data_IF_254280371177
#
_entry.id   IF_254280371177
#
_cell.length_a   1.000
_cell.length_b   1.000
_cell.length_c   1.000
_cell.angle_alpha   90.00
_cell.angle_beta   90.00
_cell.angle_gamma   90.00
#
_symmetry.space_group_name_H-M   'P 1'
#
loop_
_entity.id
_entity.type
_entity.pdbx_description
1 polymer ?
#
# COMPACT_ATOMS: atom_id res chain seq x y z
N UNK A 1 65.45 18.38 18.20
CA UNK A 1 64.46 18.82 17.80
C UNK A 1 64.02 18.01 17.11
N UNK A 2 62.50 17.76 17.17
CA UNK A 2 61.91 16.27 16.39
C UNK A 2 61.12 16.89 16.05
N UNK A 3 60.74 16.98 14.65
CA UNK A 3 59.66 17.30 13.48
C UNK A 3 58.26 16.61 13.77
N UNK A 4 57.06 17.42 14.13
CA UNK A 4 55.88 17.54 13.77
C UNK A 4 55.56 16.87 12.58
N UNK A 5 55.32 15.46 12.69
CA UNK A 5 54.27 15.21 11.21
C UNK A 5 52.74 15.10 11.79
N UNK A 6 51.89 15.73 11.47
CA UNK A 6 50.30 15.22 11.98
C UNK A 6 49.84 14.86 10.46
N UNK A 7 49.89 13.67 10.29
CA UNK A 7 48.75 12.77 9.38
C UNK A 7 47.48 12.53 9.75
N UNK A 8 46.46 13.95 9.48
CA UNK A 8 45.18 13.26 9.54
C UNK A 8 44.46 12.91 8.62
N UNK A 9 44.84 11.27 8.37
CA UNK A 9 43.89 10.16 7.61
C UNK A 9 42.55 10.11 7.53
N UNK A 10 41.87 11.02 7.47
CA UNK A 10 39.93 11.14 7.85
C UNK A 10 39.85 10.05 6.94
N UNK A 11 39.10 9.39 7.04
CA UNK A 11 38.16 7.84 6.40
C UNK A 11 37.77 8.12 4.65
N UNK A 12 38.54 8.34 3.95
CA UNK A 12 37.91 8.76 2.57
C UNK A 12 37.26 7.45 2.10
N UNK A 13 37.38 6.03 2.62
CA UNK A 13 36.36 4.99 1.84
C UNK A 13 35.15 5.06 2.04
N UNK A 14 34.35 5.82 3.60
CA UNK A 14 33.15 5.63 3.62
C UNK A 14 32.61 6.88 2.75
N UNK A 15 33.21 8.17 2.31
CA UNK A 15 32.76 9.42 1.44
C UNK A 15 32.60 8.56 0.08
N UNK A 16 33.65 7.17 -0.49
CA UNK A 16 33.16 6.65 -1.85
C UNK A 16 32.03 5.69 -2.01
N UNK A 17 31.93 4.91 -0.92
CA UNK A 17 30.49 4.02 -0.64
C UNK A 17 28.74 4.74 -1.19
N UNK A 18 28.87 5.61 -0.17
CA UNK A 18 27.52 6.69 -0.43
C UNK A 18 27.73 7.30 -1.92
N UNK A 19 28.80 8.01 -1.95
CA UNK A 19 28.86 8.39 -3.47
C UNK A 19 28.29 7.29 -4.57
N UNK A 20 28.92 5.53 -4.70
CA UNK A 20 28.41 4.81 -5.49
C UNK A 20 26.88 4.81 -5.49
N UNK A 21 26.43 4.67 -4.46
CA UNK A 21 24.86 4.03 -4.23
C UNK A 21 23.98 5.17 -5.21
N UNK A 22 24.39 6.78 -5.24
CA UNK A 22 23.99 7.72 -5.84
C UNK A 22 23.99 7.95 -7.16
N UNK A 23 25.19 7.27 -7.61
CA UNK A 23 25.84 7.22 -9.22
C UNK A 23 25.24 6.54 -10.09
N UNK A 24 24.52 5.13 -10.02
CA UNK A 24 24.13 4.21 -10.99
C UNK A 24 22.72 4.70 -11.49
N UNK A 25 22.40 5.97 -11.74
CA UNK A 25 20.82 6.29 -12.03
C UNK A 25 21.19 7.13 -13.47
N UNK A 26 23.03 7.88 -13.64
CA UNK A 26 23.65 9.01 -14.06
C UNK A 26 24.05 8.65 -15.37
N UNK A 27 24.19 7.12 -16.26
CA UNK A 27 24.91 6.64 -17.23
C UNK A 27 24.58 7.60 -18.29
N UNK A 28 23.27 8.49 -18.49
CA UNK A 28 23.07 8.86 -20.27
C UNK A 28 23.21 10.14 -20.30
N UNK A 29 24.20 11.08 -18.94
CA UNK A 29 24.88 12.32 -19.72
C UNK A 29 26.22 12.42 -19.55
N UNK A 30 26.23 11.98 -20.53
CA UNK A 30 28.09 12.16 -20.85
C UNK A 30 28.68 13.52 -21.05
N UNK A 31 27.82 14.53 -20.35
CA UNK A 31 28.92 16.12 -21.19
C UNK A 31 29.08 17.05 -19.70
N UNK A 32 28.27 16.35 -18.79
CA UNK A 32 28.13 17.48 -17.65
C UNK A 32 29.42 17.15 -16.55
N UNK A 33 29.69 16.26 -16.59
CA UNK A 33 30.64 15.69 -15.48
C UNK A 33 32.19 16.67 -15.21
N UNK A 34 32.59 17.37 -15.87
CA UNK A 34 33.82 18.05 -15.82
C UNK A 34 33.43 19.69 -15.02
N UNK A 35 32.36 19.83 -14.92
CA UNK A 35 32.45 21.49 -14.24
C UNK A 35 31.10 21.31 -13.06
N UNK A 36 30.64 20.05 -12.54
CA UNK A 36 30.02 19.75 -11.54
C UNK A 36 30.93 19.06 -9.91
N UNK A 37 31.81 18.69 -11.05
CA UNK A 37 33.62 18.16 -9.51
C UNK A 37 33.66 19.35 -9.15
N UNK A 38 33.96 20.53 -9.58
CA UNK A 38 34.69 21.92 -8.76
C UNK A 38 33.59 22.12 -7.55
N UNK A 39 32.34 22.46 -7.66
CA UNK A 39 31.55 23.03 -6.99
C UNK A 39 30.93 22.19 -5.98
N UNK A 40 31.24 21.02 -5.84
CA UNK A 40 30.81 19.65 -4.85
C UNK A 40 31.73 19.86 -3.35
N UNK A 41 33.09 20.28 -4.17
CA UNK A 41 34.22 19.80 -2.90
C UNK A 41 33.96 21.04 -1.64
N UNK A 42 32.83 22.17 -1.96
CA UNK A 42 32.66 23.26 -0.82
C UNK A 42 31.55 23.06 0.20
N UNK A 43 30.85 22.16 -0.24
CA UNK A 43 29.60 21.56 0.61
C UNK A 43 30.29 20.69 2.27
N UNK A 44 30.56 22.03 3.00
CA UNK A 44 30.54 21.19 4.67
C UNK A 44 29.30 20.52 4.89
N UNK A 45 28.91 19.44 4.92
CA UNK A 45 27.55 18.05 5.43
C UNK A 45 27.26 18.19 6.77
N UNK A 46 28.25 18.82 7.46
CA UNK A 46 27.75 19.04 8.93
C UNK A 46 26.68 20.35 9.10
N UNK A 47 26.89 21.55 8.27
CA UNK A 47 26.27 22.62 8.99
C UNK A 47 24.88 22.93 8.41
N UNK A 48 24.28 22.52 7.37
CA UNK A 48 22.71 21.94 7.10
C UNK A 48 22.46 23.29 6.04
N UNK A 49 23.11 24.45 6.38
CA UNK A 49 23.38 25.35 5.30
C UNK A 49 23.36 25.59 3.67
N UNK A 50 22.41 25.50 2.90
CA UNK A 50 22.81 25.55 1.67
C UNK A 50 22.78 26.90 1.06
N UNK A 51 24.14 28.02 1.11
CA UNK A 51 24.59 29.21 0.43
C UNK A 51 25.48 29.06 -1.03
N UNK A 52 24.93 27.81 -1.25
CA UNK A 52 25.47 28.02 -2.55
C UNK A 52 24.94 27.70 -3.76
N UNK A 53 23.29 27.66 -3.51
CA UNK A 53 22.13 27.53 -4.52
C UNK A 53 22.19 28.49 -5.39
N UNK A 54 22.82 29.70 -4.90
CA UNK A 54 22.16 30.51 -5.74
C UNK A 54 22.37 31.04 -7.61
N UNK A 55 23.84 30.09 -7.17
CA UNK A 55 24.55 29.81 -8.66
C UNK A 55 23.83 29.42 -9.85
N UNK A 56 22.74 28.28 -9.39
CA UNK A 56 22.47 27.36 -10.49
C UNK A 56 20.89 27.67 -11.57
N UNK A 57 21.75 27.56 -12.58
CA UNK A 57 20.15 27.61 -13.49
C UNK A 57 18.92 27.42 -12.86
N UNK A 58 17.46 27.99 -12.84
CA UNK A 58 16.22 28.01 -12.18
C UNK A 58 15.79 26.68 -12.40
N UNK A 59 16.16 25.99 -13.64
CA UNK A 59 15.37 25.06 -13.81
C UNK A 59 16.15 23.84 -12.67
N UNK A 60 17.63 23.28 -12.85
CA UNK A 60 18.25 22.79 -12.15
C UNK A 60 18.11 22.96 -10.24
N UNK A 61 17.57 24.16 -9.87
CA UNK A 61 17.57 24.21 -8.58
C UNK A 61 16.18 23.97 -8.34
N UNK A 62 15.28 24.21 -9.69
CA UNK A 62 13.62 23.50 -9.32
C UNK A 62 13.68 22.04 -9.40
N UNK A 63 14.63 21.46 -10.06
CA UNK A 63 14.57 20.16 -10.36
C UNK A 63 15.69 19.52 -8.92
N UNK A 64 16.89 19.61 -8.09
CA UNK A 64 17.04 19.53 -7.00
C UNK A 64 16.19 20.01 -6.14
N UNK A 65 15.43 20.69 -6.07
CA UNK A 65 14.73 20.98 -5.16
C UNK A 65 13.11 19.85 -4.75
N UNK A 66 12.73 19.85 -6.19
CA UNK A 66 11.74 18.74 -6.40
C UNK A 66 12.40 17.35 -5.91
N UNK A 67 13.34 16.91 -6.17
CA UNK A 67 14.00 15.66 -5.62
C UNK A 67 14.22 15.63 -4.51
N UNK A 68 14.55 16.47 -3.70
CA UNK A 68 14.32 16.24 -2.36
C UNK A 68 13.44 16.64 -1.11
N UNK A 69 12.22 15.82 -1.74
CA UNK A 69 11.43 15.87 -0.45
C UNK A 69 12.00 14.20 0.62
N UNK A 70 12.86 14.49 1.19
CA UNK A 70 12.89 13.25 2.08
C UNK A 70 12.22 13.05 3.10
N UNK A 71 12.12 11.48 3.62
CA UNK A 71 11.60 11.57 4.91
C UNK A 71 12.21 10.73 5.62
N UNK A 72 12.21 11.17 6.57
CA UNK A 72 13.32 10.55 7.46
C UNK A 72 12.72 10.15 8.86
N UNK A 73 13.08 8.82 9.54
CA UNK A 73 12.63 8.07 10.35
C UNK A 73 13.23 8.45 11.73
N UNK A 74 13.50 8.89 12.68
CA UNK A 74 14.31 9.36 14.14
C UNK A 74 14.40 7.86 14.55
N UNK A 75 15.75 7.45 14.44
CA UNK A 75 15.76 5.54 15.06
C UNK A 75 16.06 5.61 16.46
N UNK A 76 14.98 6.11 17.31
CA UNK A 76 14.76 5.88 18.91
C UNK A 76 14.57 5.13 19.33
N UNK A 77 14.07 4.08 18.48
CA UNK A 77 13.66 2.66 19.12
C UNK A 77 14.30 1.46 18.12
N UNK A 78 15.83 1.46 17.76
CA UNK A 78 16.18 0.70 17.15
C UNK A 78 16.30 -0.89 17.29
N UNK A 79 15.86 -0.89 18.88
CA UNK A 79 16.38 -2.07 19.78
C UNK A 79 14.80 -2.95 19.54
N UNK A 80 13.45 -2.08 19.75
CA UNK A 80 12.23 -2.39 19.54
C UNK A 80 12.15 -3.52 18.33
N UNK A 81 12.61 -3.01 17.18
CA UNK A 81 12.31 -4.21 15.73
C UNK A 81 12.92 -4.97 15.71
N UNK A 82 14.54 -5.28 16.16
CA UNK A 82 15.52 -6.22 16.28
C UNK A 82 15.20 -7.11 17.34
N UNK A 83 14.56 -6.79 18.43
CA UNK A 83 14.27 -7.32 19.01
C UNK A 83 12.65 -8.32 19.44
N UNK A 84 11.50 -7.68 18.03
CA UNK A 84 10.20 -8.18 17.90
C UNK A 84 10.73 -8.96 16.54
N UNK A 85 11.27 -8.57 15.72
CA UNK A 85 12.11 -9.47 14.37
C UNK A 85 12.60 -11.06 14.84
N UNK A 86 13.59 -10.75 15.79
CA UNK A 86 14.40 -11.97 16.79
C UNK A 86 13.14 -12.76 16.98
N UNK A 87 12.21 -12.28 18.21
CA UNK A 87 10.89 -13.32 18.10
C UNK A 87 10.61 -14.16 17.25
N UNK A 88 9.90 -13.15 15.94
CA UNK A 88 8.94 -13.93 15.17
C UNK A 88 9.74 -14.81 14.64
N UNK A 89 10.78 -14.62 13.99
CA UNK A 89 12.08 -15.87 13.29
C UNK A 89 12.34 -16.72 14.03
N UNK A 90 12.54 -16.80 15.84
CA UNK A 90 12.85 -17.60 17.15
C UNK A 90 11.02 -18.61 16.45
N UNK A 91 10.25 -18.31 16.39
CA UNK A 91 8.62 -18.82 16.69
C UNK A 91 8.86 -19.80 14.93
N UNK A 92 9.30 -19.48 14.15
CA UNK A 92 9.18 -19.96 12.87
C UNK A 92 10.09 -21.28 12.63
N UNK A 93 11.29 -20.71 13.27
CA UNK A 93 12.56 -22.21 13.41
C UNK A 93 12.29 -23.45 14.60
N UNK A 94 11.84 -22.61 15.86
CA UNK A 94 11.95 -23.41 16.81
C UNK A 94 10.49 -24.49 16.56
N UNK A 95 9.23 -23.98 15.68
CA UNK A 95 8.16 -24.21 15.18
C UNK A 95 8.32 -25.67 14.18
N UNK A 96 9.64 -25.46 13.27
CA UNK A 96 9.65 -25.75 12.52
C UNK A 96 8.85 -25.20 10.87
N UNK A 97 8.30 -24.25 11.04
CA UNK A 97 7.46 -23.86 9.79
C UNK A 97 7.81 -22.57 8.94
N UNK A 98 7.49 -22.64 7.73
CA UNK A 98 7.65 -21.69 6.65
C UNK A 98 6.92 -20.62 6.88
N UNK A 99 7.34 -19.55 7.15
CA UNK A 99 6.82 -18.07 6.72
C UNK A 99 6.10 -17.57 5.49
N UNK A 100 6.02 -18.65 4.40
CA UNK A 100 5.21 -18.25 3.24
C UNK A 100 3.88 -19.44 3.50
N UNK A 101 2.63 -19.00 2.57
CA UNK A 101 1.76 -19.86 2.61
C UNK A 101 1.55 -21.03 2.48
N UNK A 102 0.56 -22.05 3.30
CA UNK A 102 0.35 -23.24 2.96
C UNK A 102 -0.73 -23.80 3.17
N UNK A 103 -0.81 -25.12 2.97
CA UNK A 103 -2.27 -25.67 2.50
C UNK A 103 -3.66 -24.79 2.70
N UNK A 104 -3.70 -24.23 4.20
CA UNK A 104 -4.86 -23.54 3.89
C UNK A 104 -5.05 -22.50 3.15
N UNK A 105 -4.19 -21.68 3.14
CA UNK A 105 -4.49 -20.64 1.95
C UNK A 105 -4.00 -21.28 0.63
N UNK A 106 -3.55 -22.22 0.21
CA UNK A 106 -4.17 -22.75 -1.18
C UNK A 106 -5.74 -23.28 -1.64
N UNK A 107 -5.91 -23.94 -0.43
CA UNK A 107 -7.05 -24.83 -0.16
C UNK A 107 -8.50 -23.73 -0.28
N UNK A 108 -8.14 -22.13 0.13
CA UNK A 108 -8.64 -20.54 0.23
C UNK A 108 -8.81 -20.50 -1.34
N UNK A 109 -7.65 -20.38 -1.86
CA UNK A 109 -7.54 -19.74 -3.36
C UNK A 109 -8.32 -20.66 -4.40
N UNK A 110 -8.57 -22.44 -4.10
CA UNK A 110 -9.27 -22.93 -4.91
C UNK A 110 -11.00 -22.52 -4.66
N UNK A 111 -11.39 -22.71 -3.38
CA UNK A 111 -12.38 -22.50 -3.13
C UNK A 111 -12.72 -21.00 -3.50
N UNK A 112 -12.11 -19.71 -3.53
CA UNK A 112 -12.03 -18.27 -4.06
C UNK A 112 -12.88 -18.35 -5.72
N UNK A 113 -11.59 -18.97 -6.58
CA UNK A 113 -11.91 -18.93 -7.14
C UNK A 113 -12.54 -19.71 -8.25
N UNK A 114 -12.95 -20.92 -7.54
CA UNK A 114 -14.03 -22.00 -7.88
C UNK A 114 -15.49 -21.27 -7.96
N UNK A 115 -15.71 -20.67 -6.41
CA UNK A 115 -16.88 -19.69 -6.34
C UNK A 115 -16.96 -18.61 -7.07
N UNK A 116 -15.99 -17.74 -7.78
CA UNK A 116 -16.11 -16.84 -8.95
C UNK A 116 -16.38 -17.56 -9.90
N UNK A 117 -16.18 -18.58 -11.01
CA UNK A 117 -16.44 -19.13 -11.85
C UNK A 117 -17.87 -19.35 -11.99
N UNK A 118 -18.17 -20.42 -11.03
CA UNK A 118 -19.51 -20.59 -10.21
C UNK A 118 -20.71 -19.66 -10.64
N UNK A 119 -20.10 -18.42 -9.97
CA UNK A 119 -20.99 -17.18 -9.72
C UNK A 119 -21.72 -16.47 -10.96
N UNK A 120 -20.03 -16.65 -12.02
CA UNK A 120 -20.10 -15.95 -12.74
C UNK A 120 -21.26 -17.02 -13.83
N UNK A 121 -20.84 -18.05 -13.97
CA UNK A 121 -21.75 -19.14 -14.96
C UNK A 121 -23.00 -19.15 -14.58
N UNK A 122 -23.65 -19.30 -13.55
CA UNK A 122 -24.83 -18.98 -13.19
C UNK A 122 -25.24 -17.77 -13.25
N UNK A 123 -24.92 -16.57 -13.61
CA UNK A 123 -25.16 -15.70 -13.90
C UNK A 123 -25.34 -15.09 -15.25
N UNK A 124 -24.16 -16.03 -15.97
CA UNK A 124 -24.95 -15.81 -17.85
C UNK A 124 -25.47 -16.47 -18.55
N UNK A 125 -24.96 -17.76 -17.97
CA UNK A 125 -25.68 -19.11 -18.68
C UNK A 125 -26.95 -19.38 -18.79
N UNK A 126 -27.40 -19.22 -16.75
CA UNK A 126 -28.34 -20.00 -16.32
C UNK A 126 -29.29 -18.89 -16.07
N UNK A 127 -29.06 -17.76 -16.05
CA UNK A 127 -29.65 -16.20 -15.85
C UNK A 127 -30.93 -16.36 -14.66
N UNK A 128 -30.48 -17.12 -13.36
CA UNK A 128 -31.75 -17.24 -12.31
C UNK A 128 -32.45 -16.17 -12.11
N UNK A 129 -33.65 -16.34 -11.19
CA UNK A 129 -34.72 -14.99 -10.62
C UNK A 129 -33.95 -14.24 -10.51
N UNK A 130 -34.68 -12.76 -10.76
CA UNK A 130 -33.73 -11.40 -10.42
C UNK A 130 -33.43 -11.53 -8.97
N UNK A 131 -34.06 -11.74 -8.03
CA UNK A 131 -33.50 -11.57 -6.65
C UNK A 131 -32.42 -12.41 -6.53
N UNK A 132 -32.18 -13.65 -6.67
CA UNK A 132 -31.05 -15.00 -6.77
C UNK A 132 -30.16 -13.98 -7.51
N UNK A 133 -29.92 -13.49 -8.58
CA UNK A 133 -29.15 -12.71 -9.69
C UNK A 133 -28.39 -11.45 -8.71
N UNK A 134 -29.65 -10.93 -8.15
CA UNK A 134 -28.79 -9.63 -7.51
C UNK A 134 -27.79 -9.99 -5.97
N UNK A 135 -28.31 -11.43 -5.42
CA UNK A 135 -27.48 -12.02 -4.49
C UNK A 135 -26.32 -12.98 -5.10
N UNK A 136 -26.38 -12.98 -6.36
CA UNK A 136 -25.11 -13.61 -6.76
C UNK A 136 -24.35 -12.53 -7.32
N UNK A 137 -24.65 -11.46 -7.45
CA UNK A 137 -23.92 -10.35 -8.08
C UNK A 137 -23.26 -9.79 -6.70
N UNK A 138 -23.96 -9.73 -5.99
CA UNK A 138 -23.56 -8.97 -4.41
C UNK A 138 -22.34 -10.20 -3.82
N UNK A 139 -22.50 -11.34 -4.03
CA UNK A 139 -21.52 -12.48 -3.67
C UNK A 139 -20.21 -12.39 -4.46
N UNK A 140 -20.24 -11.99 -5.70
CA UNK A 140 -19.40 -11.98 -6.42
C UNK A 140 -18.66 -10.75 -6.12
N UNK A 141 -19.25 -9.79 -5.98
CA UNK A 141 -18.56 -8.38 -5.32
C UNK A 141 -17.32 -8.56 -4.50
N UNK A 142 -18.14 -8.90 -3.18
CA UNK A 142 -17.57 -9.71 -2.14
C UNK A 142 -16.03 -10.87 -2.19
N UNK A 143 -16.48 -11.60 -3.83
CA UNK A 143 -15.63 -12.73 -3.67
C UNK A 143 -14.35 -12.10 -4.25
N UNK A 144 -14.51 -10.90 -5.39
CA UNK A 144 -13.67 -10.00 -6.04
C UNK A 144 -12.48 -9.55 -4.94
N UNK A 145 -13.45 -8.93 -4.11
CA UNK A 145 -12.63 -8.35 -2.71
C UNK A 145 -11.55 -9.67 -1.83
N UNK A 146 -12.44 -10.48 -1.51
CA UNK A 146 -11.64 -11.35 -1.00
C UNK A 146 -10.64 -12.17 -1.68
N UNK A 147 -10.66 -12.49 -3.12
CA UNK A 147 -9.55 -12.95 -3.97
C UNK A 147 -8.37 -11.77 -3.22
N UNK A 148 -8.69 -10.60 -3.82
CA UNK A 148 -8.13 -9.07 -3.71
C UNK A 148 -7.18 -9.76 -2.42
N UNK A 149 -7.99 -9.74 -1.36
CA UNK A 149 -7.34 -9.90 -0.04
C UNK A 149 -6.46 -10.92 0.60
N UNK A 150 -6.86 -12.25 -0.23
CA UNK A 150 -5.84 -13.41 -0.07
C UNK A 150 -5.09 -13.85 -1.03
N UNK A 151 -5.05 -13.91 -2.16
CA UNK A 151 -4.69 -14.19 -3.43
C UNK A 151 -3.80 -13.69 -3.67
N UNK A 152 -4.47 -12.08 -4.67
CA UNK A 152 -3.08 -11.21 -5.07
C UNK A 152 -2.72 -10.46 -4.28
N UNK A 153 -2.54 -10.41 -2.87
CA UNK A 153 -2.50 -9.06 -1.85
C UNK A 153 -1.12 -10.37 -1.24
N UNK A 154 -1.17 -11.38 -0.74
CA UNK A 154 0.40 -12.26 -0.70
C UNK A 154 0.91 -12.68 -1.42
N UNK A 155 0.40 -13.00 -2.71
CA UNK A 155 1.58 -13.12 -3.98
C UNK A 155 2.04 -11.54 -4.41
N UNK A 156 1.64 -10.38 -4.11
CA UNK A 156 2.08 -9.20 -4.33
C UNK A 156 3.06 -8.64 -3.04
N UNK A 157 3.03 -9.52 -2.24
CA UNK A 157 4.43 -9.16 -1.02
C UNK A 157 5.03 -10.60 -1.04
N UNK A 158 4.87 -11.57 -1.92
CA UNK A 158 5.70 -12.77 -1.97
C UNK A 158 5.96 -13.67 -1.01
N UNK A 159 4.43 -13.83 -0.09
CA UNK A 159 4.07 -13.78 0.84
C UNK A 159 3.50 -15.63 0.54
N UNK A 160 2.53 -15.54 -0.74
CA UNK A 160 1.94 -16.63 -1.17
C UNK A 160 3.15 -17.87 -0.80
N UNK A 161 3.80 -17.62 -1.78
CA UNK A 161 4.80 -19.32 -1.91
C UNK A 161 6.37 -19.19 -1.38
N UNK A 162 7.12 -19.93 -1.29
CA UNK A 162 8.36 -20.20 -1.74
C UNK A 162 9.01 -19.55 -3.19
N UNK A 163 8.27 -20.05 -4.54
CA UNK A 163 8.55 -20.11 -5.44
C UNK A 163 8.15 -18.36 -5.78
N UNK A 164 9.00 -17.71 -6.55
CA UNK A 164 8.66 -16.17 -6.78
C UNK A 164 7.64 -16.35 -7.85
N UNK A 165 7.63 -17.22 -9.16
CA UNK A 165 7.17 -17.36 -9.98
C UNK A 165 5.36 -17.62 -9.93
N UNK A 166 5.18 -18.20 -8.24
CA UNK A 166 4.15 -18.30 -8.48
C UNK A 166 3.14 -16.94 -7.32
N UNK A 167 4.39 -16.38 -7.00
CA UNK A 167 3.86 -15.24 -6.39
C UNK A 167 3.47 -14.08 -7.77
N UNK A 168 4.01 -14.20 -8.59
CA UNK A 168 4.14 -13.49 -9.68
C UNK A 168 2.80 -13.95 -10.08
N UNK A 169 2.15 -14.94 -10.21
CA UNK A 169 0.84 -15.37 -10.96
C UNK A 169 -0.03 -15.56 -10.06
N UNK A 170 -0.48 -15.72 -8.67
CA UNK A 170 -1.08 -14.70 -7.87
C UNK A 170 -1.33 -13.33 -7.45
N UNK A 171 0.05 -12.54 -8.27
CA UNK A 171 -0.44 -11.35 -7.96
C UNK A 171 -0.74 -10.68 -9.36
N UNK A 172 -0.83 -11.60 -10.35
CA UNK A 172 -1.42 -11.09 -11.41
C UNK A 172 -3.18 -11.54 -11.69
N UNK A 173 -3.49 -12.26 -10.19
CA UNK A 173 -4.97 -12.30 -10.03
C UNK A 173 -5.75 -10.85 -10.09
N UNK A 174 -4.81 -9.58 -9.57
CA UNK A 174 -5.44 -8.23 -9.27
C UNK A 174 -5.91 -7.76 -10.90
N UNK A 175 -5.46 -8.13 -11.88
CA UNK A 175 -5.57 -8.08 -13.32
C UNK A 175 -6.93 -8.63 -14.22
N UNK A 176 -6.70 -9.70 -13.77
CA UNK A 176 -8.25 -10.49 -13.73
C UNK A 176 -9.23 -9.71 -13.18
N UNK A 177 -8.94 -9.03 -12.35
CA UNK A 177 -10.10 -8.23 -11.29
C UNK A 177 -10.29 -7.19 -11.85
N UNK A 178 -9.59 -6.89 -13.08
CA UNK A 178 -9.65 -5.64 -13.88
C UNK A 178 -8.53 -4.34 -12.72
N UNK A 179 -7.78 -4.75 -12.00
CA UNK A 179 -6.58 -3.72 -11.63
C UNK A 179 -5.13 -4.12 -12.66
N UNK A 180 -4.17 -3.07 -11.98
CA UNK A 180 -3.26 -3.41 -12.63
C UNK A 180 -2.04 -3.44 -11.18
N UNK A 181 -1.66 -4.54 -11.84
CA UNK A 181 -0.38 -5.46 -10.15
C UNK A 181 0.75 -4.88 -9.99
N UNK A 182 1.10 -4.01 -11.72
CA UNK A 182 2.56 -3.62 -11.70
C UNK A 182 2.15 -1.15 -10.78
N UNK A 183 0.90 -1.05 -10.64
CA UNK A 183 0.74 0.31 -10.13
C UNK A 183 0.76 -0.20 -8.79
N UNK A 184 -0.11 -1.14 -8.62
CA UNK A 184 -0.93 -1.52 -7.20
C UNK A 184 0.90 -1.72 -6.40
N UNK A 185 1.71 -2.89 -6.59
CA UNK A 185 2.64 -2.80 -6.60
C UNK A 185 3.73 -1.31 -6.18
N UNK A 186 3.38 -0.34 -6.60
CA UNK A 186 4.34 0.86 -6.43
C UNK A 186 3.75 1.84 -5.67
N UNK A 187 2.27 1.71 -5.46
CA UNK A 187 1.62 2.40 -4.94
C UNK A 187 1.60 1.41 -2.93
N UNK A 188 0.96 0.44 -2.85
CA UNK A 188 1.19 -0.53 -1.92
C UNK A 188 2.27 -0.72 -1.21
N UNK A 189 2.84 -1.39 -1.92
CA UNK A 189 4.26 -2.15 -1.20
C UNK A 189 5.43 -1.20 -1.58
N UNK A 190 6.09 -0.13 -2.50
CA UNK A 190 6.86 0.69 -2.07
C UNK A 190 6.54 2.03 -1.43
N UNK A 191 5.34 3.06 -1.49
CA UNK A 191 4.74 3.71 -1.12
C UNK A 191 4.17 3.37 0.34
N UNK A 192 2.94 2.92 0.24
CA UNK A 192 2.07 2.88 1.40
C UNK A 192 2.66 2.06 2.78
N UNK A 193 3.82 0.97 2.24
CA UNK A 193 4.25 0.35 3.54
C UNK A 193 5.28 1.36 3.81
N UNK A 194 6.08 1.79 3.23
CA UNK A 194 7.09 2.62 3.43
C UNK A 194 6.76 4.00 4.57
N UNK A 195 5.37 4.37 3.70
CA UNK A 195 5.28 6.16 4.66
C UNK A 195 3.92 5.71 4.64
N UNK A 196 3.31 4.79 5.45
CA UNK A 196 2.18 4.91 5.72
C UNK A 196 1.50 6.45 6.54
N UNK A 197 0.27 6.87 6.48
CA UNK A 197 -0.10 8.03 6.77
C UNK A 197 0.51 8.97 6.57
N UNK A 198 1.16 9.18 5.76
CA UNK A 198 2.72 10.55 5.31
C UNK A 198 1.67 11.04 4.48
N UNK A 199 1.30 12.56 4.43
CA UNK A 199 0.78 13.48 3.64
C UNK A 199 2.03 13.14 2.70
N UNK A 200 1.01 13.21 1.33
CA UNK A 200 2.21 13.40 -0.13
C UNK A 200 3.06 12.43 -0.25
N UNK A 201 2.91 11.45 0.62
CA UNK A 201 3.79 10.41 0.71
C UNK A 201 2.81 9.06 0.18
N UNK A 202 1.91 9.04 1.07
CA UNK A 202 0.27 7.67 0.94
C UNK A 202 -0.42 8.31 -0.03
N UNK A 203 -0.53 7.67 -1.21
CA UNK A 203 -1.66 7.96 -1.97
C UNK A 203 -3.29 7.37 -1.20
N UNK A 204 -2.63 6.63 -0.47
CA UNK A 204 -4.13 5.28 0.24
C UNK A 204 -5.08 6.32 1.48
N UNK A 205 -4.40 7.45 1.73
CA UNK A 205 -5.29 8.94 2.34
C UNK A 205 -5.10 9.70 2.11
N UNK A 206 -5.01 9.98 -0.01
CA UNK A 206 -5.56 10.77 -0.65
C UNK A 206 -6.94 10.69 -1.22
N UNK A 207 -7.50 10.78 -0.47
CA UNK A 207 -9.19 11.08 -1.25
C UNK A 207 -9.55 12.98 -1.48
N UNK A 208 -8.92 13.71 -1.39
CA UNK A 208 -8.90 15.08 -1.84
C UNK A 208 -9.64 15.43 -3.10
N UNK A 209 -10.34 16.19 -3.11
CA UNK A 209 -11.25 17.24 -2.38
C UNK A 209 -12.13 16.37 -1.82
N UNK A 210 -12.84 15.30 -2.26
CA UNK A 210 -13.71 14.34 -1.66
C UNK A 210 -14.55 14.10 0.16
N UNK A 211 -13.30 13.67 -0.25
CA UNK A 211 -12.70 13.30 1.72
C UNK A 211 -11.43 14.24 2.23
N UNK A 212 -11.81 14.25 3.32
CA UNK A 212 -10.60 14.99 5.13
C UNK A 212 -10.29 13.81 5.80
N UNK A 213 -9.00 12.75 5.51
CA UNK A 213 -8.95 12.18 6.54
C UNK A 213 -8.03 12.40 7.23
N UNK A 214 -7.05 13.50 7.58
CA UNK A 214 -6.40 13.90 8.43
C UNK A 214 -6.37 15.40 8.59
N UNK A 215 -5.67 16.05 9.70
CA UNK A 215 -5.91 17.62 10.00
C UNK A 215 -5.03 18.38 9.00
N UNK A 216 -3.89 17.75 8.03
CA UNK A 216 -3.41 18.67 7.24
C UNK A 216 -4.13 18.83 6.10
N UNK A 217 -4.90 18.01 5.41
CA UNK A 217 -5.41 17.95 4.27
C UNK A 217 -6.55 19.33 4.28
N UNK A 218 -6.55 20.23 3.36
CA UNK A 218 -7.85 21.04 2.99
C UNK A 218 -8.99 20.64 3.55
N UNK A 219 -9.85 21.81 4.17
CA UNK A 219 -10.82 21.33 4.80
C UNK A 219 -12.14 21.83 3.89
N UNK A 220 -13.74 21.36 3.65
CA UNK A 220 -14.52 22.12 2.93
C UNK A 220 -15.68 22.18 3.32
N UNK A 221 -16.23 22.86 3.38
CA UNK A 221 -18.07 23.00 3.89
C UNK A 221 -18.58 21.82 4.50
N UNK A 222 -18.26 20.65 3.16
CA UNK A 222 -19.09 19.79 3.08
C UNK A 222 -18.78 18.57 3.56
N UNK A 223 -17.73 18.65 4.40
CA UNK A 223 -16.79 17.43 5.14
C UNK A 223 -17.21 17.34 6.05
N UNK A 224 -17.96 18.25 7.25
CA UNK A 224 -19.13 18.08 8.30
C UNK A 224 -20.07 17.03 7.73
N UNK A 225 -20.26 16.41 7.04
CA UNK A 225 -21.57 15.64 6.71
C UNK A 225 -20.10 13.99 6.02
N UNK A 226 -19.23 13.89 5.64
CA UNK A 226 -18.42 12.98 5.45
C UNK A 226 -18.42 11.22 5.86
N UNK A 227 -18.91 11.70 7.27
CA UNK A 227 -19.04 10.53 7.91
C UNK A 227 -20.61 9.76 7.01
N UNK A 228 -21.15 10.40 6.53
CA UNK A 228 -22.57 9.75 5.93
C UNK A 228 -22.04 9.27 4.59
N UNK A 229 -21.51 10.69 3.62
CA UNK A 229 -21.33 10.25 2.40
C UNK A 229 -20.26 9.61 1.20
N UNK A 230 -19.62 9.06 2.93
CA UNK A 230 -18.06 8.83 2.60
C UNK A 230 -18.23 7.16 2.28
N UNK A 231 -19.37 6.44 3.03
CA UNK A 231 -20.22 4.97 2.41
C UNK A 231 -20.39 5.56 1.22
N UNK A 232 -20.87 5.96 0.63
CA UNK A 232 -20.71 6.22 -1.14
C UNK A 232 -20.10 6.12 -2.15
N UNK A 233 -19.46 6.96 -1.62
CA UNK A 233 -17.70 7.27 -2.35
C UNK A 233 -17.35 5.93 -2.03
N UNK A 234 -17.27 5.22 -0.70
CA UNK A 234 -16.05 3.40 -0.79
C UNK A 234 -17.06 2.68 -1.74
N UNK A 235 -18.05 2.88 -2.00
CA UNK A 235 -18.77 2.25 -2.83
C UNK A 235 -18.13 2.41 -4.68
N UNK A 236 -17.66 3.45 -4.91
CA UNK A 236 -17.06 3.87 -6.13
C UNK A 236 -15.97 4.09 -6.06
N UNK A 237 -15.28 3.20 -5.39
CA UNK A 237 -13.85 3.06 -5.04
C UNK A 237 -13.47 2.24 -6.00
N UNK A 238 -13.67 1.08 -6.62
CA UNK A 238 -13.11 0.15 -7.28
C UNK A 238 -13.80 0.74 -8.85
N UNK A 239 -14.55 1.19 -9.24
CA UNK A 239 -14.72 1.47 -10.07
C UNK A 239 -13.90 2.57 -10.72
N UNK A 240 -13.50 3.41 -9.56
CA UNK A 240 -12.44 4.96 -10.12
C UNK A 240 -11.07 4.28 -9.99
N UNK A 241 -11.06 3.26 -9.31
CA UNK A 241 -9.72 2.56 -9.49
C UNK A 241 -9.29 1.88 -10.65
N UNK A 242 -10.29 1.09 -10.99
CA UNK A 242 -9.86 -0.09 -12.20
C UNK A 242 -10.09 1.34 -13.83
N UNK A 243 -11.56 1.87 -13.95
CA UNK A 243 -11.38 2.97 -15.22
C UNK A 243 -10.89 4.19 -15.15
N UNK A 244 -10.24 4.86 -13.94
CA UNK A 244 -9.65 6.03 -14.29
C UNK A 244 -8.06 5.73 -13.46
N UNK A 245 -8.06 5.43 -12.49
CA UNK A 245 -6.75 5.78 -11.68
C UNK A 245 -5.13 5.25 -12.07
N UNK A 246 -5.99 3.67 -12.49
CA UNK A 246 -4.96 2.99 -13.47
C UNK A 246 -4.08 3.35 -14.39
N UNK A 247 -5.29 3.97 -15.50
CA UNK A 247 -5.15 5.12 -17.12
C UNK A 247 -4.34 6.25 -16.59
N UNK A 248 -4.80 7.30 -15.66
CA UNK A 248 -3.99 8.36 -14.96
C UNK A 248 -2.56 8.23 -14.72
N UNK A 249 -2.43 6.75 -13.84
CA UNK A 249 -0.55 6.41 -13.61
C UNK A 249 0.06 5.63 -14.74
N UNK A 250 -0.89 5.23 -15.65
CA UNK A 250 0.30 4.34 -17.00
C UNK A 250 0.13 5.67 -17.78
N UNK A 251 -0.52 6.65 -17.82
CA UNK A 251 -0.07 8.43 -18.71
C UNK A 251 0.84 9.27 -18.53
N UNK A 252 0.47 9.25 -17.27
CA UNK A 252 1.52 10.52 -16.42
C UNK A 252 2.68 9.66 -15.76
N UNK A 253 2.92 8.28 -15.86
CA UNK A 253 4.22 7.69 -15.21
C UNK A 253 4.29 8.62 -13.36
N UNK A 254 3.24 8.84 -12.53
CA UNK A 254 3.42 9.03 -10.92
C UNK A 254 2.09 8.45 -10.65
N UNK A 255 2.50 8.18 -9.16
CA UNK A 255 1.88 8.38 -8.15
C UNK A 255 1.77 9.40 -7.36
N UNK A 256 0.55 9.83 -6.96
CA UNK A 256 0.36 10.99 -6.24
C UNK A 256 1.06 12.14 -7.10
N UNK A 257 1.81 12.66 -6.40
CA UNK A 257 3.20 13.47 -6.57
C UNK A 257 4.09 12.73 -7.00
N UNK A 258 4.14 11.88 -6.91
CA UNK A 258 5.53 11.15 -6.74
C UNK A 258 5.64 10.60 -8.59
N UNK A 259 7.00 10.57 -9.25
CA UNK A 259 7.20 9.88 -10.80
C UNK A 259 7.50 8.17 -9.95
N UNK A 260 7.18 7.51 -11.38
CA UNK A 260 7.40 6.43 -10.53
C UNK A 260 8.71 5.95 -11.39
N UNK A 261 9.63 5.76 -10.30
CA UNK A 261 11.14 5.76 -10.92
C UNK A 261 11.30 4.39 -11.77
N UNK A 262 10.37 2.96 -11.91
CA UNK A 262 11.09 1.57 -12.53
C UNK A 262 10.64 2.15 -13.87
N UNK A 263 10.32 2.08 -15.26
CA UNK A 263 9.87 2.54 -16.33
C UNK A 263 8.94 1.27 -16.75
N UNK A 264 8.61 1.08 -17.64
CA UNK A 264 7.22 -0.13 -18.19
C UNK A 264 8.29 -0.74 -18.71
N UNK A 265 8.68 -2.17 -19.07
CA UNK A 265 8.71 -2.54 -19.78
C UNK A 265 7.62 -3.36 -20.81
N UNK A 266 7.83 -3.32 -22.43
CA UNK A 266 7.39 -3.74 -23.14
C UNK A 266 6.63 -4.41 -22.67
N UNK A 267 6.49 -5.72 -22.06
CA UNK A 267 5.69 -6.85 -21.28
C UNK A 267 4.63 -5.89 -20.46
N UNK A 268 4.94 -4.86 -19.32
CA UNK A 268 4.33 -4.56 -18.61
C UNK A 268 3.10 -3.70 -19.51
N UNK A 269 3.36 -3.03 -20.69
CA UNK A 269 2.87 -2.65 -21.73
C UNK A 269 1.62 -3.50 -22.12
N UNK A 270 1.74 -4.92 -22.40
CA UNK A 270 0.78 -5.42 -23.06
C UNK A 270 0.34 -6.21 -22.03
N UNK A 271 0.93 -6.16 -20.45
CA UNK A 271 0.03 -7.18 -20.00
C UNK A 271 -1.45 -5.90 -19.57
N UNK A 272 -0.69 -4.53 -19.95
CA UNK A 272 -1.66 -3.80 -18.48
C UNK A 272 -2.65 -3.82 -20.11
N UNK A 273 -2.30 -3.12 -21.33
CA UNK A 273 -3.94 -3.43 -22.21
C UNK A 273 -4.53 -4.87 -22.69
N UNK A 274 -3.73 -5.77 -22.54
CA UNK A 274 -4.41 -7.41 -22.77
C UNK A 274 -5.49 -7.62 -21.48
N UNK A 275 -5.15 -7.45 -20.52
CA UNK A 275 -5.94 -7.83 -18.97
C UNK A 275 -7.25 -6.49 -19.37
N UNK A 276 -6.52 -5.22 -19.15
CA UNK A 276 -8.08 -4.41 -19.08
C UNK A 276 -8.74 -4.99 -20.39
N UNK A 277 -8.75 -4.63 -21.61
CA UNK A 277 -9.42 -5.14 -22.88
C UNK A 277 -10.37 -7.00 -22.60
N UNK A 278 -9.23 -7.67 -21.64
CA UNK A 278 -9.96 -9.25 -21.52
C UNK A 278 -11.17 -9.04 -19.97
N UNK A 279 -10.52 -8.04 -19.16
CA UNK A 279 -11.50 -7.65 -18.24
C UNK A 279 -12.84 -6.70 -19.21
N UNK A 280 -13.11 -6.01 -19.60
CA UNK A 280 -14.25 -5.42 -20.01
C UNK A 280 -14.82 -6.95 -21.32
N UNK A 281 -14.09 -7.50 -21.90
CA UNK A 281 -14.75 -8.28 -22.62
C UNK A 281 -15.23 -9.81 -22.05
N UNK A 282 -14.97 -9.72 -20.72
CA UNK A 282 -15.49 -10.92 -19.75
C UNK A 282 -16.50 -10.02 -19.18
N UNK A 283 -16.00 -9.57 -18.41
CA UNK A 283 -16.90 -8.82 -17.16
C UNK A 283 -18.32 -7.97 -17.67
N UNK A 284 -17.82 -7.85 -19.26
CA UNK A 284 -18.88 -6.79 -20.00
C UNK A 284 -19.87 -7.11 -20.94
N UNK A 285 -18.98 -7.21 -21.90
CA UNK A 285 -18.81 -7.44 -23.49
C UNK A 285 -19.78 -9.11 -23.71
N UNK A 286 -18.89 -10.20 -22.69
CA UNK A 286 -19.80 -11.61 -23.08
C UNK A 286 -21.38 -11.29 -22.28
N UNK A 287 -20.99 -10.71 -20.96
CA UNK A 287 -22.89 -11.10 -20.59
C UNK A 287 -23.22 -10.08 -21.07
N UNK A 288 -22.84 -9.36 -21.64
CA UNK A 288 -23.90 -8.29 -22.65
C UNK A 288 -24.06 -8.85 -23.71
N UNK A 289 -23.54 -9.50 -24.35
CA UNK A 289 -24.22 -11.10 -25.62
C UNK A 289 -25.47 -11.75 -24.77
N UNK A 290 -25.14 -12.30 -23.62
CA UNK A 290 -26.15 -13.39 -23.52
C UNK A 290 -27.37 -12.80 -22.73
N UNK A 291 -26.69 -11.69 -21.98
CA UNK A 291 -27.93 -11.39 -21.36
C UNK A 291 -28.50 -9.81 -21.17
N UNK A 292 -28.08 -9.42 -22.21
CA UNK A 292 -28.68 -7.96 -22.67
C UNK A 292 -27.95 -6.94 -21.80
N UNK A 293 -27.66 -5.43 -22.63
CA UNK A 293 -26.97 -4.01 -21.79
C UNK A 293 -27.14 -4.17 -20.75
N UNK A 294 -28.81 -3.52 -20.59
CA UNK A 294 -29.92 -3.41 -19.30
C UNK A 294 -29.06 -4.23 -17.93
N UNK A 295 -29.69 -5.80 -18.22
CA UNK A 295 -29.31 -6.79 -17.27
C UNK A 295 -27.65 -6.90 -16.82
N UNK A 296 -26.75 -6.36 -17.68
CA UNK A 296 -25.45 -6.43 -17.55
C UNK A 296 -24.84 -5.14 -17.02
N UNK A 297 -25.53 -4.20 -17.10
CA UNK A 297 -25.41 -2.86 -16.25
C UNK A 297 -25.47 -2.95 -15.26
N UNK A 298 -26.60 -3.37 -15.00
CA UNK A 298 -27.22 -3.38 -13.22
C UNK A 298 -26.60 -4.96 -12.40
N UNK A 299 -26.32 -5.65 -13.32
CA UNK A 299 -25.48 -6.93 -12.23
C UNK A 299 -24.02 -6.31 -12.32
N UNK A 300 -23.44 -6.33 -12.97
CA UNK A 300 -22.00 -5.47 -13.14
C UNK A 300 -22.15 -4.09 -11.62
N UNK A 301 -22.67 -2.89 -11.49
CA UNK A 301 -22.97 -2.04 -11.03
C UNK A 301 -22.79 -2.90 -9.74
N UNK A 302 -23.72 -3.20 -9.60
CA UNK A 302 -23.96 -4.12 -8.00
C UNK A 302 -22.61 -4.90 -7.79
N UNK A 303 -22.01 -5.67 -8.71
CA UNK A 303 -20.86 -6.25 -8.17
C UNK A 303 -19.44 -5.61 -7.77
N UNK A 304 -19.46 -4.07 -8.40
CA UNK A 304 -18.38 -3.60 -8.78
C UNK A 304 -18.80 -2.58 -7.75
N UNK A 305 -19.73 -1.82 -7.18
CA UNK A 305 -19.83 -1.32 -5.91
C UNK A 305 -19.87 -1.78 -4.58
N UNK A 306 -20.51 -3.51 -4.87
CA UNK A 306 -19.71 -4.19 -3.73
C UNK A 306 -18.42 -4.37 -3.38
N UNK A 307 -17.86 -4.58 -4.57
CA UNK A 307 -16.27 -4.72 -3.97
C UNK A 307 -15.95 -3.61 -3.89
N UNK A 308 -16.16 -2.38 -4.04
CA UNK A 308 -15.30 -0.87 -3.66
C UNK A 308 -15.75 -0.74 -2.26
N UNK A 309 -17.07 -1.06 -1.95
CA UNK A 309 -17.41 -0.91 -0.39
C UNK A 309 -16.76 -1.81 0.34
N UNK A 310 -16.36 -3.07 0.19
CA UNK A 310 -15.86 -4.59 0.43
C UNK A 310 -14.26 -3.71 1.17
N UNK A 311 -13.19 -3.13 0.18
CA UNK A 311 -12.11 -3.39 -0.07
C UNK A 311 -11.72 -1.71 0.45
N UNK A 312 -12.44 -0.50 0.48
CA UNK A 312 -12.54 0.82 0.91
C UNK A 312 -12.81 0.32 2.47
N UNK A 313 -14.15 -0.04 2.94
CA UNK A 313 -14.45 -0.30 4.12
C UNK A 313 -12.71 -1.02 5.30
N UNK A 314 -12.33 -2.29 4.63
CA UNK A 314 -11.55 -3.06 5.08
C UNK A 314 -10.25 -2.03 5.30
N UNK A 315 -9.54 -1.33 4.47
CA UNK A 315 -8.63 0.06 4.51
C UNK A 315 -8.61 0.64 5.11
N UNK A 316 -9.89 1.15 5.08
CA UNK A 316 -10.03 2.67 5.35
C UNK A 316 -10.12 2.05 7.64
N UNK A 317 -10.68 1.20 7.98
CA UNK A 317 -10.46 0.17 9.30
C UNK A 317 -9.41 0.35 9.94
N UNK A 318 -8.15 -0.10 8.90
CA UNK A 318 -6.94 -0.22 9.11
C UNK A 318 -5.75 1.27 9.87
N UNK A 319 -6.29 2.28 9.18
CA UNK A 319 -5.32 3.48 8.65
C UNK A 319 -6.12 4.49 9.30
N UNK A 320 -7.61 4.38 9.41
CA UNK A 320 -8.12 5.86 9.28
C UNK A 320 -9.48 5.72 10.29
N UNK A 321 -8.90 5.77 11.65
CA UNK A 321 -9.96 5.59 12.90
C UNK A 321 -9.30 6.70 14.13
N UNK A 322 -9.54 7.00 15.15
CA UNK A 322 -9.22 7.63 16.19
C UNK A 322 -7.76 6.66 16.58
N UNK A 323 -7.31 7.82 17.54
CA UNK A 323 -6.24 7.92 17.71
C UNK A 323 -4.72 6.77 17.31
N UNK A 324 -5.11 6.88 15.45
CA UNK A 324 -3.66 6.73 14.70
C UNK A 324 -3.38 8.17 14.30
N UNK A 325 -1.54 7.84 13.90
CA UNK A 325 -1.33 8.99 14.15
C UNK A 325 -1.29 9.49 12.67
N UNK A 326 -1.28 10.65 12.48
CA UNK A 326 -1.01 11.42 10.74
C UNK A 326 0.18 12.25 10.55
N UNK A 327 0.81 12.32 10.13
CA UNK A 327 1.95 13.01 9.61
C UNK A 327 2.14 14.03 8.41
N UNK A 328 1.95 15.45 8.94
CA UNK A 328 1.86 16.67 7.92
C UNK A 328 2.70 16.54 6.89
N UNK A 329 2.46 16.82 5.47
CA UNK A 329 4.02 17.15 5.01
C UNK A 329 4.91 18.54 4.88
N UNK A 330 6.19 18.18 5.43
CA UNK A 330 6.91 19.29 5.45
C UNK A 330 7.89 19.69 4.63
N UNK A 331 8.32 20.59 3.92
CA UNK A 331 10.01 20.92 3.36
C UNK A 331 10.87 21.09 3.93
N UNK A 332 12.00 21.60 2.81
CA UNK A 332 12.47 19.88 2.18
C UNK A 332 12.46 18.57 2.96
N UNK A 333 12.47 18.52 4.24
CA UNK A 333 12.40 17.25 5.00
C UNK A 333 11.00 17.19 5.88
N UNK A 334 10.18 15.67 5.49
CA UNK A 334 9.66 15.53 6.33
C UNK A 334 10.45 14.45 7.69
N UNK A 335 10.32 14.97 8.97
CA UNK A 335 10.64 13.99 9.99
C UNK A 335 9.93 12.90 10.45
N UNK A 336 9.90 12.54 10.73
CA UNK A 336 9.18 11.21 11.36
C UNK A 336 9.59 11.15 12.81
N UNK A 337 9.09 11.66 13.91
CA UNK A 337 10.02 11.83 15.09
C UNK A 337 10.45 9.91 15.57
N UNK A 338 9.50 9.04 15.19
CA UNK A 338 9.78 7.29 15.64
C UNK A 338 10.67 6.53 14.60
N UNK A 339 10.84 5.89 15.03
CA UNK A 339 11.55 4.99 13.79
C UNK A 339 10.96 4.14 12.82
N UNK A 340 10.80 3.82 12.05
CA UNK A 340 9.91 2.83 11.32
C UNK A 340 8.92 1.83 11.60
N UNK A 341 9.30 1.37 12.40
CA UNK A 341 8.59 0.18 12.72
C UNK A 341 7.59 0.45 13.83
N UNK A 342 8.11 1.69 14.81
CA UNK A 342 7.50 2.19 15.90
C UNK A 342 6.51 2.77 15.09
N UNK A 343 6.13 3.73 13.91
CA UNK A 343 5.67 4.44 13.22
C UNK A 343 4.29 3.30 12.31
N UNK A 344 4.94 2.52 12.21
CA UNK A 344 4.21 1.64 11.38
C UNK A 344 3.10 1.17 12.19
N UNK A 345 3.37 0.90 13.53
CA UNK A 345 2.45 0.36 14.44
C UNK A 345 1.68 1.73 14.64
N UNK A 346 2.13 2.78 14.71
CA UNK A 346 1.01 3.99 15.32
C UNK A 346 0.22 4.68 14.48
N UNK A 347 0.35 4.05 13.20
CA UNK A 347 -0.52 4.80 12.02
C UNK A 347 -1.62 3.42 11.43
N UNK A 348 -1.45 2.31 12.11
CA UNK A 348 -1.84 1.07 11.88
C UNK A 348 -3.26 0.53 12.99
N UNK A 349 -4.37 0.08 12.92
CA UNK A 349 -4.87 -0.41 13.95
C UNK A 349 -5.39 -1.90 13.48
N UNK A 350 -5.44 -2.89 14.40
CA UNK A 350 -5.95 -4.43 14.29
C UNK A 350 -7.79 -4.30 14.52
N UNK A 351 -8.09 -5.25 14.17
CA UNK A 351 -9.95 -4.81 14.64
C UNK A 351 -10.52 -6.71 14.40
N UNK A 352 -10.92 -6.79 15.63
CA UNK A 352 -12.04 -8.25 15.33
C UNK A 352 -11.01 -9.63 15.41
N UNK A 353 -9.94 -9.38 15.91
CA UNK A 353 -8.62 -10.20 15.82
C UNK A 353 -8.65 -11.65 16.58
N UNK A 354 -10.12 -11.36 17.38
CA UNK A 354 -10.52 -13.34 17.37
C UNK A 354 -11.52 -13.93 16.46
N UNK A 355 -11.78 -13.25 15.65
CA UNK A 355 -12.79 -14.06 14.61
C UNK A 355 -11.85 -14.72 13.72
N UNK A 356 -12.11 -16.25 13.81
CA UNK A 356 -11.49 -16.69 12.73
C UNK A 356 -11.66 -16.60 11.16
N UNK A 357 -13.15 -16.45 11.40
CA UNK A 357 -13.97 -16.16 10.19
C UNK A 357 -13.97 -14.83 9.23
N UNK A 358 -13.42 -13.77 9.94
CA UNK A 358 -13.34 -12.66 10.08
C UNK A 358 -11.97 -12.54 9.25
N UNK A 359 -10.84 -12.71 9.73
CA UNK A 359 -9.46 -13.17 9.36
C UNK A 359 -9.53 -14.21 8.35
N UNK A 360 -10.64 -15.27 7.87
CA UNK A 360 -10.14 -16.06 6.55
C UNK A 360 -10.61 -14.88 5.58
N UNK A 361 -11.85 -14.67 5.67
CA UNK A 361 -12.72 -13.59 4.66
C UNK A 361 -11.91 -12.51 4.09
N UNK A 362 -11.18 -11.85 5.16
CA UNK A 362 -10.23 -10.22 4.76
C UNK A 362 -8.58 -10.69 4.65
N UNK A 363 -8.49 -12.10 4.71
CA UNK A 363 -6.81 -12.48 4.30
C UNK A 363 -5.94 -11.86 5.22
N UNK A 364 -6.40 -11.87 6.43
CA UNK A 364 -5.67 -11.92 7.77
C UNK A 364 -5.41 -10.13 7.88
N UNK A 365 -5.90 -9.10 6.68
CA UNK A 365 -6.06 -7.96 7.13
C UNK A 365 -6.26 -6.98 8.51
N UNK A 366 -7.22 -8.48 8.91
CA UNK A 366 -7.51 -7.15 10.20
C UNK A 366 -6.57 -7.92 11.14
N UNK A 367 -5.61 -8.21 10.89
CA UNK A 367 -4.13 -7.82 11.61
C UNK A 367 -3.39 -6.92 10.89
N UNK A 368 -3.59 -5.79 10.58
CA UNK A 368 -2.82 -4.53 10.20
C UNK A 368 -1.25 -4.87 10.79
N UNK A 369 -1.52 -4.63 11.88
CA UNK A 369 -0.07 -4.20 12.63
C UNK A 369 0.85 -5.21 12.14
N UNK A 370 0.53 -6.48 11.92
CA UNK A 370 1.37 -7.72 11.90
C UNK A 370 1.72 -7.56 10.42
N UNK A 371 0.63 -7.29 9.52
CA UNK A 371 0.77 -6.93 8.35
C UNK A 371 2.45 -5.87 7.94
N UNK A 372 1.99 -4.76 8.56
CA UNK A 372 2.96 -3.83 8.00
C UNK A 372 4.06 -4.21 8.28
N UNK A 373 4.28 -4.73 9.40
CA UNK A 373 5.89 -5.05 10.45
C UNK A 373 6.14 -6.51 9.50
N UNK A 374 5.43 -7.21 9.13
CA UNK A 374 6.26 -8.33 8.13
C UNK A 374 5.25 -8.93 7.05
N UNK A 375 5.25 -7.69 6.05
CA UNK A 375 4.54 -8.09 4.73
C UNK A 375 5.03 -9.51 4.32
N UNK A 376 6.24 -9.81 4.20
CA UNK A 376 6.51 -10.76 3.77
C UNK A 376 6.53 -12.36 4.10
N UNK A 377 5.70 -11.94 5.24
CA UNK A 377 4.99 -13.44 6.25
C UNK A 377 3.45 -13.55 5.67
N UNK A 378 3.45 -15.10 5.17
CA UNK A 378 1.98 -15.31 4.66
C UNK A 378 0.84 -14.62 5.95
N UNK A 379 -0.17 -14.25 5.63
CA UNK A 379 -1.78 -14.10 6.49
C UNK A 379 -1.71 -15.16 7.35
N UNK A 380 -1.80 -16.64 6.77
CA UNK A 380 -2.06 -17.12 7.67
C UNK A 380 -1.86 -17.77 8.73
N UNK A 381 -0.39 -16.57 9.42
CA UNK A 381 0.39 -16.79 10.29
C UNK A 381 0.24 -15.70 11.20
N UNK A 382 -0.74 -14.58 11.13
CA UNK A 382 -0.67 -13.46 11.57
C UNK A 382 -1.58 -13.41 12.92
N UNK A 383 -2.50 -14.47 13.22
CA UNK A 383 -3.33 -14.85 14.39
C UNK A 383 -2.18 -15.35 15.02
N UNK A 384 -0.95 -16.46 14.78
CA UNK A 384 -0.22 -15.96 15.87
C UNK A 384 1.16 -15.28 16.44
N UNK A 385 1.31 -14.49 15.36
CA UNK A 385 2.37 -13.11 15.28
C UNK A 385 1.65 -12.38 16.11
N UNK A 386 0.26 -11.92 16.40
CA UNK A 386 -0.04 -11.12 16.70
C UNK A 386 -0.04 -10.91 18.31
N UNK A 387 -0.03 -12.20 19.44
CA UNK A 387 0.61 -12.12 20.57
C UNK A 387 1.87 -12.12 20.50
N UNK A 388 2.97 -12.55 20.15
CA UNK A 388 4.45 -11.93 19.85
C UNK A 388 4.65 -10.44 20.15
N UNK A 389 3.54 -9.79 18.71
CA UNK A 389 3.81 -8.28 18.36
C UNK A 389 3.26 -7.30 19.46
N UNK A 390 2.12 -8.52 20.13
CA UNK A 390 1.24 -6.92 21.45
C UNK A 390 1.99 -7.46 22.19
N UNK A 391 2.70 -8.34 22.51
CA UNK A 391 3.64 -8.42 24.04
C UNK A 391 5.03 -7.71 24.01
N UNK A 392 5.74 -7.80 22.85
CA UNK A 392 6.78 -7.00 22.47
C UNK A 392 6.52 -5.21 22.39
N UNK A 393 5.11 -4.78 22.48
CA UNK A 393 4.68 -3.44 22.31
C UNK A 393 4.58 -3.13 23.59
N UNK A 394 3.93 -3.72 24.69
CA UNK A 394 3.88 -3.67 25.55
C UNK A 394 5.18 -3.62 26.11
N UNK A 395 6.02 -4.44 26.44
CA UNK A 395 7.36 -4.57 26.92
C UNK A 395 8.20 -2.94 26.53
N UNK A 396 8.04 -2.57 25.02
CA UNK A 396 8.36 -1.33 24.92
C UNK A 396 8.27 -0.04 25.42
N UNK A 397 6.89 -0.20 25.49
CA UNK A 397 5.64 1.49 26.25
C UNK A 397 5.35 1.67 24.23
N UNK A 398 5.34 0.73 23.49
CA UNK A 398 4.57 1.21 22.10
C UNK A 398 3.23 0.99 22.07
N UNK A 399 2.66 2.27 21.79
CA UNK A 399 1.33 2.32 21.72
C UNK A 399 0.75 1.14 21.00
N UNK A 400 0.01 0.14 21.08
CA UNK A 400 -0.78 -0.83 20.18
C UNK A 400 -2.07 -1.00 20.00
N UNK A 401 -2.63 -0.36 19.24
CA UNK A 401 -4.39 -0.04 18.89
C UNK A 401 -5.12 -1.50 17.95
N UNK A 402 -5.81 -2.14 19.22
CA UNK A 402 -7.08 -3.04 18.50
C UNK A 402 -8.37 -3.04 18.87
N UNK A 403 -9.66 -3.23 17.83
CA UNK A 403 -10.63 -2.87 18.07
C UNK A 403 -11.50 -4.50 18.34
N UNK A 404 -11.97 -4.65 19.42
CA UNK A 404 -12.52 -6.13 19.60
C UNK A 404 -13.28 -6.92 18.84
N UNK A 405 -14.48 -5.74 17.44
CA UNK A 405 -14.73 -6.26 16.98
C UNK A 405 -14.53 -5.13 15.47
N UNK A 406 -15.03 -5.87 13.92
CA UNK A 406 -15.32 -4.93 13.12
C UNK A 406 -16.50 -3.72 13.66
N UNK A 407 -17.13 -3.53 14.01
CA UNK A 407 -18.20 -3.29 14.11
C UNK A 407 -17.50 -1.84 15.51
N UNK A 408 -16.67 -2.18 16.09
CA UNK A 408 -16.01 -1.13 17.19
C UNK A 408 -15.25 -0.44 16.38
N UNK A 409 -14.84 -0.91 15.37
CA UNK A 409 -13.39 -0.34 14.27
C UNK A 409 -14.58 0.73 13.68
N UNK A 410 -15.72 0.23 12.83
CA UNK A 410 -16.72 1.04 12.01
C UNK A 410 -17.28 2.70 12.68
N UNK A 411 -17.37 2.23 13.89
CA UNK A 411 -17.75 3.12 15.11
C UNK A 411 -16.88 4.37 14.94
N UNK A 412 -15.50 3.80 15.68
CA UNK A 412 -14.76 4.20 15.54
C UNK A 412 -14.38 5.47 14.49
N UNK A 413 -14.19 4.83 13.43
CA UNK A 413 -13.73 5.12 11.73
C UNK A 413 -14.78 6.73 12.04
N UNK A 414 -16.07 6.54 11.96
CA UNK A 414 -17.68 7.32 11.46
C UNK A 414 -17.15 8.46 12.19
N UNK A 415 -16.52 8.03 13.52
CA UNK A 415 -16.17 9.35 14.39
C UNK A 415 -15.15 10.52 14.11
N UNK A 416 -13.92 9.70 13.77
CA UNK A 416 -12.97 10.49 13.30
C UNK A 416 -13.34 11.05 11.77
N UNK A 417 -13.64 10.32 11.33
CA UNK A 417 -14.77 11.07 10.03
C UNK A 417 -15.42 12.30 10.30
N UNK A 418 -16.02 12.11 11.25
CA UNK A 418 -16.96 13.26 12.18
C UNK A 418 -16.36 14.33 12.35
N UNK A 419 -14.90 14.36 13.67
CA UNK A 419 -14.25 14.75 13.83
C UNK A 419 -13.53 16.03 13.22
N UNK A 420 -12.83 15.15 12.25
CA UNK A 420 -11.80 15.58 11.36
C UNK A 420 -12.56 16.89 10.39
N UNK A 421 -13.95 16.30 9.98
CA UNK A 421 -15.11 17.21 8.83
C UNK A 421 -16.05 18.21 9.57
N UNK A 422 -15.72 18.24 10.93
CA UNK A 422 -15.87 19.41 12.08
C UNK A 422 -15.09 20.71 11.86
#
# INVERSE_FOLDING_TARGET
>A
LPKNDSDSGGDKRVVREYLNVSFFGCKQMGFVSGRIRHTIEAIDVQSGVCLTFFSLPFGLRDYLCRTMNQIRFEGRNAQFFSTLRSRIDGYFTENNIKQSGNWKLYSKTMILLSTLVLSYVLLVFFTPAAWVSVLLCIFMGINFATIGFNVMHDGSHGSYSRKPWVNKIMALSLNVLGGNSFYWNQKHNVAHHSFTNIEGADEDIDVSPYMRVSEYQPKYWFHKFQHIYGLLLYSLSYIMWIFYQDFVKYFTGKIGDRDIKTPLTVTDHIIFWATKLGYIAIFIGFPMYYVGLGTTLIGYSIAALTTGFVIAVVFQLAHVVEDVTFVGKTSPVTNVESDWATHQILTTANFGTKSKSLAWLLGGLNFQVEHHLFPKISHVHYPKLNKIVRETCEEFNVMYKEFPTMLSAIHSHLLHLKQIGA
#
